data_IF_448370321979
#
_entry.id   IF_448370321979
#
_cell.length_a   1.000
_cell.length_b   1.000
_cell.length_c   1.000
_cell.angle_alpha   90.00
_cell.angle_beta   90.00
_cell.angle_gamma   90.00
#
_symmetry.space_group_name_H-M   'P 1'
#
loop_
_entity.id
_entity.type
_entity.pdbx_description
1 polymer ?
#
# COMPACT_ATOMS: atom_id res chain seq x y z
N UNK A 1 21.63 -1.01 30.05
CA UNK A 1 20.12 -0.71 29.89
C UNK A 1 20.03 0.69 29.71
N UNK A 2 20.52 1.42 27.97
CA UNK A 2 20.28 2.90 27.82
C UNK A 2 18.79 3.34 27.61
N UNK A 3 18.57 4.26 28.50
CA UNK A 3 16.66 4.48 28.25
C UNK A 3 16.42 4.63 27.16
N UNK A 4 15.50 4.03 26.52
CA UNK A 4 14.44 4.25 25.27
C UNK A 4 14.19 5.69 25.61
N UNK A 5 13.84 6.93 24.89
CA UNK A 5 13.33 8.61 25.45
C UNK A 5 11.36 7.80 25.67
N UNK A 6 11.50 8.31 26.45
CA UNK A 6 10.28 8.74 27.31
C UNK A 6 9.76 10.18 26.79
N UNK A 7 8.05 9.25 26.48
CA UNK A 7 7.26 10.59 25.53
C UNK A 7 7.71 12.22 25.53
N UNK A 8 8.10 12.77 26.63
CA UNK A 8 8.78 13.97 26.57
C UNK A 8 9.74 14.77 26.77
N UNK A 9 10.93 13.53 25.78
CA UNK A 9 12.23 13.68 25.06
C UNK A 9 12.77 14.14 23.96
N UNK A 10 13.51 15.28 23.40
CA UNK A 10 13.45 15.94 22.02
C UNK A 10 13.85 14.28 21.24
N UNK A 11 13.38 13.97 20.06
CA UNK A 11 12.78 12.83 19.64
C UNK A 11 14.26 12.50 19.16
N UNK A 12 14.83 11.89 19.31
CA UNK A 12 16.60 11.15 18.75
C UNK A 12 16.66 10.28 17.18
N UNK A 13 16.89 10.81 16.83
CA UNK A 13 16.27 9.60 14.93
C UNK A 13 17.03 8.31 15.73
N UNK A 14 15.70 6.96 15.44
CA UNK A 14 16.29 6.07 15.83
C UNK A 14 17.07 5.31 14.70
N UNK A 15 18.31 4.21 15.48
CA UNK A 15 19.38 3.55 14.26
C UNK A 15 18.14 1.87 13.73
N UNK A 16 18.94 1.37 12.76
CA UNK A 16 18.56 0.01 12.45
C UNK A 16 17.72 -0.74 13.57
N UNK A 17 18.76 -0.58 14.37
CA UNK A 17 19.30 -1.46 16.00
C UNK A 17 18.24 -1.45 16.61
N UNK A 18 18.09 0.22 17.23
CA UNK A 18 16.75 0.62 17.83
C UNK A 18 15.51 0.01 17.61
N UNK A 19 15.05 -0.12 16.19
CA UNK A 19 13.99 -0.29 15.34
C UNK A 19 13.74 -1.44 15.91
N UNK A 20 15.02 -2.35 15.79
CA UNK A 20 14.75 -3.98 15.86
C UNK A 20 14.53 -4.32 16.83
N UNK A 21 15.29 -3.58 17.64
CA UNK A 21 15.00 -3.87 19.17
C UNK A 21 13.75 -3.69 19.77
N UNK A 22 12.85 -2.29 19.67
CA UNK A 22 11.87 -1.72 19.81
C UNK A 22 10.52 -3.09 19.21
N UNK A 23 10.97 -3.50 17.95
CA UNK A 23 10.62 -4.67 17.61
C UNK A 23 10.41 -5.90 18.02
N UNK A 24 11.13 -6.16 18.68
CA UNK A 24 11.36 -7.16 19.29
C UNK A 24 10.93 -7.56 20.68
N UNK A 25 11.03 -6.63 21.44
CA UNK A 25 11.12 -6.51 22.96
C UNK A 25 10.18 -5.46 23.30
N UNK A 26 9.78 -4.49 22.86
CA UNK A 26 8.26 -3.66 23.76
C UNK A 26 7.46 -4.92 22.85
N UNK A 27 6.72 -4.33 24.40
CA UNK A 27 4.82 -4.68 24.20
C UNK A 27 4.21 -3.93 23.11
N UNK A 28 3.04 -4.61 22.15
CA UNK A 28 2.13 -4.10 21.73
C UNK A 28 2.15 -3.09 22.73
N UNK A 29 1.36 -2.51 23.56
CA UNK A 29 0.87 -1.22 24.44
C UNK A 29 1.97 -0.01 24.45
N UNK A 30 3.39 -0.37 24.59
CA UNK A 30 3.97 0.31 25.00
C UNK A 30 4.13 1.03 23.55
N UNK A 31 4.59 0.01 22.38
CA UNK A 31 4.54 0.18 20.77
C UNK A 31 3.47 1.56 20.55
N UNK A 32 2.55 1.47 20.73
CA UNK A 32 1.18 2.13 20.76
C UNK A 32 1.26 3.26 20.94
N UNK A 33 1.36 3.24 22.21
CA UNK A 33 1.59 4.53 23.49
C UNK A 33 2.57 5.48 22.67
N UNK A 34 3.77 4.97 22.41
CA UNK A 34 4.62 5.93 21.67
C UNK A 34 4.07 6.27 20.52
N UNK A 35 4.58 5.65 19.59
CA UNK A 35 3.79 5.76 18.42
C UNK A 35 2.33 7.02 17.96
N UNK A 36 1.60 7.00 18.81
CA UNK A 36 0.34 8.17 19.44
C UNK A 36 1.10 8.93 19.70
N UNK A 37 1.91 9.15 20.73
CA UNK A 37 2.27 10.02 20.94
C UNK A 37 3.12 11.12 20.36
N UNK A 38 3.96 9.69 19.15
CA UNK A 38 4.80 10.82 18.15
C UNK A 38 3.65 11.31 17.11
N UNK A 39 2.37 10.58 17.05
CA UNK A 39 1.90 10.74 15.63
C UNK A 39 1.10 12.61 16.11
N UNK A 40 0.62 11.93 17.59
CA UNK A 40 -0.12 13.65 18.12
C UNK A 40 1.08 14.81 18.02
N UNK A 41 1.70 14.59 18.10
CA UNK A 41 3.38 15.93 17.74
C UNK A 41 3.54 16.09 16.37
N UNK A 42 3.37 15.47 15.81
CA UNK A 42 3.43 15.19 13.67
C UNK A 42 2.26 16.08 13.49
N UNK A 43 0.69 15.93 14.06
CA UNK A 43 -0.39 16.09 13.68
C UNK A 43 -1.44 15.82 15.16
N UNK A 44 -1.10 17.82 15.06
CA UNK A 44 -1.39 18.46 16.58
C UNK A 44 -3.29 18.44 16.47
N UNK A 45 -3.53 18.49 15.23
CA UNK A 45 -4.99 19.05 14.68
C UNK A 45 -5.91 18.01 15.57
N UNK A 46 -7.18 18.19 15.89
CA UNK A 46 -8.29 17.41 16.38
C UNK A 46 -8.84 16.31 15.31
N UNK A 47 -8.20 16.39 14.29
CA UNK A 47 -8.80 15.39 13.40
C UNK A 47 -8.01 14.18 13.04
N UNK A 48 -8.61 13.23 11.99
CA UNK A 48 -8.02 12.02 10.88
C UNK A 48 -8.60 12.34 9.56
N UNK A 49 -7.36 11.64 8.69
CA UNK A 49 -7.88 12.28 7.75
C UNK A 49 -8.67 11.43 6.58
N UNK A 50 -9.02 11.41 5.70
CA UNK A 50 -9.63 10.05 4.99
C UNK A 50 -9.74 10.40 3.44
N UNK A 51 -9.75 9.67 2.48
CA UNK A 51 -9.94 10.13 0.80
C UNK A 51 -10.85 9.53 0.46
N UNK A 52 -11.82 9.83 -0.55
CA UNK A 52 -12.91 9.82 -1.24
C UNK A 52 -11.99 9.36 -2.71
N UNK A 53 -11.49 8.26 -3.40
CA UNK A 53 -11.70 7.93 -4.71
C UNK A 53 -11.40 6.50 -5.25
N UNK A 54 -11.29 6.30 -6.25
CA UNK A 54 -11.64 5.20 -6.72
C UNK A 54 -10.02 4.84 -7.03
N UNK A 55 -9.50 2.95 -7.09
CA UNK A 55 -8.94 2.35 -7.71
C UNK A 55 -9.45 1.66 -9.20
N UNK A 56 -8.62 2.61 -10.29
CA UNK A 56 -8.83 2.26 -11.61
C UNK A 56 -7.86 1.21 -12.40
N UNK A 57 -8.23 0.09 -11.98
CA UNK A 57 -7.03 -1.19 -12.42
C UNK A 57 -7.41 -0.78 -13.91
N UNK A 58 -6.52 -0.09 -14.90
CA UNK A 58 -7.21 -0.10 -16.49
C UNK A 58 -6.70 -1.36 -17.64
N UNK A 59 -5.61 -2.32 -16.82
CA UNK A 59 -5.62 -3.50 -17.40
C UNK A 59 -5.21 -4.46 -16.64
N UNK A 60 -5.48 -5.76 -16.59
CA UNK A 60 -4.79 -6.88 -15.93
C UNK A 60 -4.44 -7.93 -16.54
N UNK A 61 -3.29 -7.64 -17.77
CA UNK A 61 -2.74 -8.44 -19.03
C UNK A 61 -1.20 -7.59 -18.00
N UNK A 62 -0.16 -8.73 -17.32
CA UNK A 62 1.01 -8.39 -17.14
C UNK A 62 1.97 -9.45 -17.48
N UNK A 63 3.00 -9.06 -18.08
CA UNK A 63 4.06 -9.78 -17.87
C UNK A 63 5.25 -10.28 -16.82
N UNK A 64 5.10 -9.25 -15.63
CA UNK A 64 5.77 -9.64 -14.71
C UNK A 64 5.51 -11.19 -13.58
N UNK A 65 4.14 -11.33 -13.78
CA UNK A 65 4.09 -12.73 -13.22
C UNK A 65 4.59 -13.02 -11.57
N UNK A 66 3.73 -12.21 -10.90
CA UNK A 66 4.15 -12.03 -9.38
C UNK A 66 4.14 -13.22 -8.93
N UNK A 67 4.59 -13.90 -7.76
CA UNK A 67 3.92 -15.13 -7.49
C UNK A 67 3.02 -14.92 -6.53
N UNK A 68 2.68 -13.62 -5.75
CA UNK A 68 1.92 -13.37 -4.76
C UNK A 68 1.04 -12.10 -5.13
N UNK A 69 0.57 -12.16 -6.48
CA UNK A 69 -0.91 -11.17 -7.13
C UNK A 69 -1.59 -12.09 -7.97
N UNK A 70 -2.68 -12.61 -7.65
CA UNK A 70 -3.72 -13.24 -8.08
C UNK A 70 -4.98 -12.10 -8.70
N UNK A 71 -4.06 -11.06 -9.56
CA UNK A 71 -5.02 -10.36 -10.51
C UNK A 71 -4.88 -10.37 -11.66
N UNK A 72 -3.21 -10.76 -12.00
CA UNK A 72 -3.01 -10.43 -12.85
C UNK A 72 -3.08 -11.98 -14.62
N UNK A 73 -3.53 -11.45 -15.18
CA UNK A 73 -3.88 -12.09 -16.27
C UNK A 73 -2.40 -12.35 -17.45
N UNK A 74 -2.45 -13.80 -17.98
CA UNK A 74 -1.47 -13.86 -19.02
C UNK A 74 -2.63 -13.26 -20.65
N UNK A 75 -1.50 -12.48 -21.56
CA UNK A 75 -2.24 -12.25 -22.84
C UNK A 75 -2.78 -13.15 -23.71
N UNK A 76 -3.89 -13.01 -23.81
CA UNK A 76 -5.21 -14.05 -24.58
C UNK A 76 -5.94 -14.89 -23.64
N UNK A 77 -5.55 -14.60 -22.39
CA UNK A 77 -6.52 -15.30 -21.05
C UNK A 77 -7.91 -14.84 -21.27
N UNK A 78 -8.95 -15.67 -21.21
CA UNK A 78 -10.46 -14.89 -21.38
C UNK A 78 -11.15 -14.06 -20.46
N UNK A 79 -10.10 -13.85 -19.22
CA UNK A 79 -10.49 -12.56 -18.26
C UNK A 79 -9.59 -11.46 -18.76
N UNK A 80 -8.63 -11.29 -19.79
CA UNK A 80 -7.87 -10.48 -19.81
C UNK A 80 -8.65 -9.20 -20.35
N UNK A 81 -8.06 -8.22 -19.89
CA UNK A 81 -8.80 -7.21 -20.47
C UNK A 81 -7.71 -5.76 -20.28
N UNK A 82 -7.96 -4.60 -21.55
CA UNK A 82 -7.67 -3.27 -21.38
C UNK A 82 -8.88 -2.19 -21.59
N UNK A 83 -9.18 -1.70 -20.50
CA UNK A 83 -10.19 -0.53 -20.47
C UNK A 83 -9.45 0.27 -21.79
N UNK A 84 -11.24 0.91 -22.34
CA UNK A 84 -11.06 1.31 -22.87
C UNK A 84 -11.07 3.41 -22.43
N UNK A 85 -11.26 4.33 -22.89
CA UNK A 85 -11.01 5.48 -22.11
C UNK A 85 -12.71 5.85 -22.07
N UNK A 86 -13.71 5.36 -22.78
CA UNK A 86 -14.95 5.41 -22.31
C UNK A 86 -15.23 4.79 -21.11
N UNK A 87 -14.62 3.88 -20.87
CA UNK A 87 -15.01 2.88 -19.32
C UNK A 87 -14.65 3.77 -18.21
N UNK A 88 -12.85 4.10 -18.44
CA UNK A 88 -12.66 5.22 -17.50
C UNK A 88 -12.94 6.03 -17.12
N UNK A 89 -13.38 6.39 -18.51
CA UNK A 89 -14.73 8.07 -18.19
C UNK A 89 -15.70 7.89 -17.04
N UNK A 90 -16.48 6.83 -17.88
CA UNK A 90 -17.78 6.60 -17.09
C UNK A 90 -17.58 6.36 -15.26
N UNK A 91 -16.26 5.30 -14.87
CA UNK A 91 -15.88 5.29 -13.32
C UNK A 91 -15.47 6.74 -12.93
N UNK A 92 -14.97 7.46 -13.59
CA UNK A 92 -13.85 8.96 -13.40
C UNK A 92 -15.81 9.85 -13.13
N UNK A 93 -16.93 9.59 -13.68
CA UNK A 93 -18.18 10.11 -13.63
C UNK A 93 -19.05 9.65 -11.83
N UNK A 94 -18.92 8.69 -12.25
CA UNK A 94 -19.69 7.85 -10.89
C UNK A 94 -18.68 8.39 -9.60
N UNK A 95 -17.77 8.66 -9.88
CA UNK A 95 -16.93 8.84 -8.68
C UNK A 95 -17.09 10.38 -8.28
N UNK A 96 -16.81 10.76 -9.27
CA UNK A 96 -17.71 12.63 -9.10
C UNK A 96 -18.90 12.82 -8.64
N UNK A 97 -19.64 11.84 -8.69
CA UNK A 97 -21.02 11.87 -8.53
C UNK A 97 -21.52 11.80 -6.53
N UNK A 98 -20.36 10.87 -6.38
CA UNK A 98 -20.60 11.08 -4.92
C UNK A 98 -19.09 12.24 -4.06
N UNK A 99 -18.69 13.04 -4.96
CA UNK A 99 -17.84 13.78 -4.19
C UNK A 99 -16.23 13.21 -4.39
N UNK A 100 -16.05 12.31 -5.06
CA UNK A 100 -14.73 11.85 -5.10
C UNK A 100 -14.10 12.82 -5.94
N UNK A 101 -12.32 12.95 -5.64
CA UNK A 101 -11.68 14.18 -5.40
C UNK A 101 -10.03 13.71 -6.64
N UNK A 102 -10.18 12.45 -6.59
CA UNK A 102 -8.79 12.08 -7.27
C UNK A 102 -9.32 10.28 -7.86
N UNK A 103 -8.13 9.57 -8.73
CA UNK A 103 -8.21 8.35 -9.00
C UNK A 103 -6.80 7.55 -8.91
N UNK A 104 -6.42 6.29 -8.27
CA UNK A 104 -5.71 5.74 -8.40
C UNK A 104 -5.78 4.87 -9.25
N UNK A 105 -4.90 5.06 -10.23
CA UNK A 105 -4.29 4.20 -11.73
C UNK A 105 -3.49 3.27 -11.82
N UNK A 106 -3.71 2.21 -11.24
CA UNK A 106 -2.31 1.06 -12.12
C UNK A 106 -3.12 -0.24 -12.87
N UNK A 107 -1.76 -0.33 -13.63
CA UNK A 107 -2.35 -1.68 -14.67
C UNK A 107 -1.00 -2.62 -14.34
N UNK A 108 -1.60 -3.79 -14.86
CA UNK A 108 -0.34 -4.82 -15.05
C UNK A 108 0.65 -3.92 -16.54
N UNK A 109 2.03 -4.76 -16.54
CA UNK A 109 3.57 -4.63 -17.19
C UNK A 109 2.23 -4.86 -18.59
N UNK A 110 1.61 -4.59 -19.11
CA UNK A 110 1.27 -4.70 -20.63
C UNK A 110 2.39 -5.19 -21.48
N UNK A 111 2.35 -5.98 -22.12
CA UNK A 111 3.32 -6.22 -23.65
C UNK A 111 3.87 -5.48 -24.60
N UNK A 112 4.64 -5.02 -24.83
CA UNK A 112 4.92 -3.84 -25.73
C UNK A 112 4.18 -4.21 -27.09
N UNK A 113 4.12 -3.35 -28.13
CA UNK A 113 2.91 -2.74 -29.12
C UNK A 113 2.94 -4.18 -30.31
N UNK A 114 4.58 -4.44 -30.14
CA UNK A 114 5.19 -5.13 -30.91
C UNK A 114 4.40 -7.04 -30.99
N UNK A 115 3.80 -7.14 -29.87
CA UNK A 115 3.42 -8.24 -29.31
C UNK A 115 2.66 -9.17 -29.93
N UNK A 116 2.37 -10.24 -30.17
CA UNK A 116 1.49 -10.97 -31.25
C UNK A 116 0.46 -11.23 -30.75
N UNK A 117 -0.01 -10.93 -29.50
CA UNK A 117 -1.05 -11.11 -28.53
C UNK A 117 -2.03 -9.78 -29.15
N UNK A 118 -1.12 -8.31 -29.88
CA UNK A 118 -2.40 -7.57 -29.78
C UNK A 118 -2.55 -6.34 -28.26
N UNK A 119 -2.21 -7.04 -27.05
CA UNK A 119 -1.89 -6.37 -25.71
C UNK A 119 -0.97 -5.28 -25.79
N UNK A 120 -0.34 -4.87 -26.48
CA UNK A 120 1.44 -4.17 -26.62
C UNK A 120 0.18 -2.47 -26.79
N UNK A 121 0.99 -1.67 -26.05
CA UNK A 121 0.51 -0.58 -25.99
C UNK A 121 2.06 0.56 -26.49
N UNK A 122 1.49 1.25 -27.36
CA UNK A 122 2.60 2.66 -27.64
C UNK A 122 2.65 3.54 -26.42
N UNK A 123 3.72 4.06 -26.52
CA UNK A 123 4.17 4.60 -24.99
C UNK A 123 3.03 6.03 -25.26
N UNK A 124 2.49 6.82 -26.67
CA UNK A 124 1.64 7.70 -26.62
C UNK A 124 0.48 7.09 -26.49
N UNK A 125 -0.51 5.89 -26.09
CA UNK A 125 -1.47 5.49 -25.35
C UNK A 125 -1.92 5.99 -23.86
N UNK A 126 -0.38 5.68 -23.20
CA UNK A 126 -0.85 6.12 -21.76
C UNK A 126 -0.93 8.10 -21.71
N UNK A 127 -0.30 8.63 -22.73
CA UNK A 127 -0.04 10.27 -22.26
C UNK A 127 -1.33 10.65 -22.54
N UNK A 128 -2.11 9.98 -24.57
CA UNK A 128 -3.10 9.97 -24.51
C UNK A 128 -4.20 9.73 -23.65
N UNK A 129 -4.17 8.56 -22.86
CA UNK A 129 -5.11 8.18 -21.55
C UNK A 129 -5.39 9.52 -20.50
N UNK A 130 -4.18 10.34 -20.07
CA UNK A 130 -4.20 11.24 -18.98
C UNK A 130 -4.50 12.35 -19.86
N UNK A 131 -3.77 12.98 -20.64
CA UNK A 131 -5.20 13.91 -21.56
C UNK A 131 -6.17 14.00 -21.81
N UNK A 132 -7.13 12.53 -22.05
CA UNK A 132 -8.31 12.20 -22.20
C UNK A 132 -9.53 12.98 -20.93
N UNK A 133 -8.39 12.28 -19.84
CA UNK A 133 -9.21 12.26 -18.59
C UNK A 133 -8.91 14.26 -18.16
N UNK A 134 -7.81 14.47 -18.47
CA UNK A 134 -7.68 16.13 -17.76
C UNK A 134 -8.12 17.01 -18.55
N UNK A 135 -8.81 16.43 -19.80
CA UNK A 135 -9.75 17.05 -20.65
C UNK A 135 -10.72 17.28 -20.60
N UNK A 136 -11.40 16.28 -19.98
CA UNK A 136 -12.67 16.18 -19.81
C UNK A 136 -12.90 15.95 -17.99
N UNK A 137 -12.11 15.78 -17.64
CA UNK A 137 -12.41 16.15 -15.85
C UNK A 137 -11.23 17.03 -15.46
N UNK A 138 -10.95 17.75 -15.21
CA UNK A 138 -10.01 18.41 -15.09
C UNK A 138 -9.77 18.53 -13.38
N UNK A 139 -10.38 18.47 -13.14
CA UNK A 139 -10.84 18.85 -11.50
C UNK A 139 -10.03 17.17 -10.75
N UNK A 140 -10.01 16.24 -11.44
CA UNK A 140 -9.64 14.72 -10.82
C UNK A 140 -7.96 15.20 -10.83
N UNK A 141 -7.43 14.38 -9.93
CA UNK A 141 -6.57 14.32 -8.92
C UNK A 141 -5.68 12.80 -9.99
N UNK A 142 -4.93 13.06 -10.96
CA UNK A 142 -4.30 11.43 -10.90
C UNK A 142 -3.36 11.04 -10.62
N UNK A 143 -3.06 10.15 -9.55
CA UNK A 143 -2.62 9.16 -8.84
C UNK A 143 -2.19 8.07 -9.55
N UNK A 144 -1.14 7.65 -10.70
CA UNK A 144 -0.89 6.55 -11.33
C UNK A 144 0.62 6.02 -11.71
N UNK A 145 0.41 4.54 -12.53
CA UNK A 145 1.34 4.50 -12.82
C UNK A 145 2.34 4.28 -11.40
N UNK A 146 2.70 2.84 -11.42
CA UNK A 146 4.02 2.42 -10.28
C UNK A 146 5.30 2.19 -10.61
N UNK A 147 5.79 2.81 -9.95
CA UNK A 147 7.34 2.81 -10.41
C UNK A 147 8.00 1.47 -11.50
N UNK A 148 7.33 0.24 -11.21
CA UNK A 148 7.62 -0.93 -12.12
C UNK A 148 6.86 -0.78 -13.62
N UNK A 149 5.53 0.51 -13.40
CA UNK A 149 5.27 0.41 -14.63
C UNK A 149 5.93 1.47 -15.76
N UNK A 150 6.17 2.73 -14.72
CA UNK A 150 6.98 3.94 -15.32
C UNK A 150 8.98 3.05 -15.53
N UNK A 151 9.05 2.36 -14.59
CA UNK A 151 10.53 1.68 -15.18
C UNK A 151 10.19 0.83 -16.66
N UNK A 152 9.23 0.18 -16.69
CA UNK A 152 8.52 -1.02 -17.96
C UNK A 152 8.54 0.02 -19.35
N UNK A 153 7.97 1.24 -19.06
CA UNK A 153 7.53 2.32 -20.45
C UNK A 153 9.50 2.47 -20.33
N UNK A 154 10.19 3.14 -19.80
CA UNK A 154 11.75 3.51 -19.82
C UNK A 154 12.38 2.34 -20.77
N UNK A 155 11.86 0.65 -20.42
CA UNK A 155 12.75 0.09 -20.60
C UNK A 155 11.86 -0.48 -22.33
N UNK A 156 10.71 -0.70 -22.44
CA UNK A 156 10.04 -0.85 -23.82
C UNK A 156 10.19 -0.16 -24.48
N UNK A 157 9.57 0.87 -24.43
CA UNK A 157 9.71 2.18 -25.86
C UNK A 157 11.75 2.78 -25.62
N UNK A 158 12.36 2.23 -24.86
CA UNK A 158 13.83 2.54 -25.20
C UNK A 158 14.06 4.15 -24.79
N UNK A 159 13.27 4.83 -23.85
CA UNK A 159 13.18 6.19 -23.15
C UNK A 159 14.13 6.95 -22.22
N UNK A 160 14.59 7.68 -21.81
CA UNK A 160 15.52 7.88 -20.71
C UNK A 160 14.20 8.14 -19.56
N UNK A 161 14.73 7.60 -18.55
CA UNK A 161 13.49 7.61 -17.35
C UNK A 161 13.51 8.81 -17.04
N UNK A 162 13.48 10.18 -17.28
CA UNK A 162 13.51 11.55 -16.77
C UNK A 162 12.66 12.03 -18.02
N UNK A 163 12.63 11.72 -19.18
CA UNK A 163 11.72 11.76 -20.46
C UNK A 163 10.45 11.23 -20.38
N UNK A 164 10.36 9.75 -19.69
CA UNK A 164 9.71 9.19 -19.31
C UNK A 164 8.86 9.78 -18.50
N UNK A 165 8.98 10.28 -17.26
CA UNK A 165 8.10 11.00 -16.13
C UNK A 165 7.98 12.34 -16.53
N UNK A 166 9.08 13.14 -17.04
CA UNK A 166 8.31 14.54 -17.86
C UNK A 166 7.45 14.50 -18.99
N UNK A 167 7.11 13.56 -19.88
CA UNK A 167 6.22 13.19 -20.36
C UNK A 167 4.58 13.19 -19.89
N UNK A 168 4.91 11.87 -19.11
CA UNK A 168 3.71 11.86 -18.03
C UNK A 168 2.96 12.85 -17.38
N UNK A 169 4.19 13.83 -16.75
CA UNK A 169 3.96 15.15 -15.99
C UNK A 169 2.84 15.71 -16.89
N UNK A 170 3.56 16.26 -18.55
CA UNK A 170 2.93 16.98 -19.09
C UNK A 170 1.59 16.91 -19.77
N UNK A 171 1.28 15.25 -19.82
CA UNK A 171 0.15 15.11 -20.14
C UNK A 171 -0.92 14.72 -19.09
N UNK A 172 -0.39 15.02 -17.94
CA UNK A 172 -1.34 15.29 -16.89
C UNK A 172 -1.07 14.30 -15.31
N UNK A 173 -0.15 13.66 -15.61
CA UNK A 173 0.04 12.87 -14.14
C UNK A 173 0.24 13.72 -12.54
N UNK A 174 -0.11 13.96 -12.07
CA UNK A 174 -0.30 14.59 -10.90
C UNK A 174 0.60 13.98 -9.67
N UNK A 175 0.36 12.81 -9.65
CA UNK A 175 1.79 11.89 -8.20
C UNK A 175 1.43 10.52 -8.61
N UNK A 176 2.33 10.20 -8.34
CA UNK A 176 2.96 8.63 -8.04
C UNK A 176 2.55 7.49 -7.28
N UNK A 177 2.01 6.36 -7.29
CA UNK A 177 1.10 5.73 -6.00
C UNK A 177 3.13 4.73 -5.79
N UNK A 178 2.86 4.33 -4.16
CA UNK A 178 3.84 3.77 -4.03
C UNK A 178 4.66 1.69 -4.66
N UNK A 179 3.08 1.99 -5.55
CA UNK A 179 2.80 0.35 -5.71
C UNK A 179 4.02 -0.37 -6.18
N UNK A 180 4.58 -1.85 -6.37
CA UNK A 180 5.61 -2.58 -6.41
C UNK A 180 6.68 -2.67 -5.41
N UNK A 181 6.66 -1.60 -4.14
CA UNK A 181 7.53 -1.03 -3.48
C UNK A 181 7.91 -2.63 -2.50
N UNK A 182 6.49 -3.56 -2.30
CA UNK A 182 6.63 -4.66 -1.24
C UNK A 182 7.94 -4.83 -0.67
N UNK A 183 9.09 -5.24 -0.53
CA UNK A 183 10.42 -5.83 -0.10
C UNK A 183 11.20 -5.09 -0.52
N UNK A 184 11.67 -3.67 -0.16
CA UNK A 184 12.97 -3.21 -0.71
C UNK A 184 14.03 -3.95 -0.53
N UNK A 185 14.22 -5.42 -1.06
CA UNK A 185 15.44 -6.14 -0.62
C UNK A 185 15.56 -6.92 -1.41
N UNK A 186 16.71 -6.84 -2.33
CA UNK A 186 16.56 -8.09 -3.67
C UNK A 186 16.18 -9.74 -3.42
N UNK A 187 16.62 -9.77 -2.50
CA UNK A 187 16.79 -11.23 -2.00
C UNK A 187 15.12 -11.40 -2.18
N UNK A 188 14.47 -10.72 -1.37
CA UNK A 188 13.19 -11.25 -1.55
C UNK A 188 11.94 -10.71 -2.95
N UNK A 189 12.54 -9.94 -3.03
CA UNK A 189 12.08 -9.28 -4.79
C UNK A 189 12.31 -10.26 -6.04
N UNK A 190 13.62 -10.90 -6.07
CA UNK A 190 14.10 -11.40 -6.81
C UNK A 190 13.05 -12.98 -7.33
N UNK A 191 12.92 -13.15 -5.55
CA UNK A 191 11.71 -14.29 -5.53
C UNK A 191 9.97 -14.16 -5.06
N UNK A 192 9.82 -12.85 -5.42
CA UNK A 192 8.52 -12.71 -5.33
C UNK A 192 7.68 -12.36 -6.48
N UNK A 193 8.43 -11.73 -7.48
CA UNK A 193 8.59 -10.72 -8.49
C UNK A 193 9.37 -11.13 -9.57
N UNK A 194 9.30 -11.75 -10.00
CA UNK A 194 10.56 -12.29 -11.31
C UNK A 194 10.80 -11.11 -12.59
N UNK A 195 9.35 -10.51 -12.99
CA UNK A 195 9.60 -9.51 -13.78
C UNK A 195 9.32 -8.05 -13.58
N UNK A 196 9.29 -8.04 -12.08
CA UNK A 196 9.55 -6.36 -11.33
C UNK A 196 10.99 -5.69 -11.02
N UNK A 197 10.57 -4.49 -11.10
CA UNK A 197 11.81 -3.48 -10.72
C UNK A 197 12.67 -4.56 -9.69
N UNK A 198 13.95 -3.96 -9.56
CA UNK A 198 14.59 -4.46 -8.82
C UNK A 198 14.55 -3.25 -7.26
N UNK A 199 15.34 -3.16 -6.10
CA UNK A 199 15.50 -2.04 -4.74
C UNK A 199 15.90 -0.70 -6.01
N UNK A 200 16.86 -1.01 -6.69
CA UNK A 200 17.92 0.73 -7.19
C UNK A 200 16.62 0.52 -8.25
N UNK A 201 15.89 0.21 -8.85
CA UNK A 201 15.21 0.48 -10.02
C UNK A 201 14.08 1.45 -9.41
N UNK A 202 13.61 0.98 -9.00
CA UNK A 202 12.64 1.36 -7.57
C UNK A 202 12.82 2.54 -6.90
N UNK A 203 13.46 2.57 -6.26
CA UNK A 203 14.29 3.77 -5.67
C UNK A 203 14.71 4.96 -7.05
N UNK A 204 15.14 4.50 -7.86
CA UNK A 204 15.55 5.55 -9.24
C UNK A 204 14.22 5.98 -9.73
N UNK A 205 13.02 5.59 -10.05
CA UNK A 205 12.29 5.79 -10.38
C UNK A 205 11.37 7.31 -9.46
N UNK A 206 11.35 6.84 -8.00
CA UNK A 206 11.06 7.70 -6.90
C UNK A 206 11.98 9.24 -7.12
N UNK A 207 12.99 8.89 -7.06
CA UNK A 207 14.29 9.63 -6.99
C UNK A 207 14.10 11.10 -8.23
N UNK A 208 13.91 9.94 -9.46
CA UNK A 208 13.45 11.20 -10.63
C UNK A 208 12.42 11.73 -10.75
N UNK A 209 11.69 11.39 -10.33
CA UNK A 209 10.29 12.21 -10.11
C UNK A 209 10.25 13.11 -9.02
N UNK A 210 11.14 13.11 -7.82
CA UNK A 210 10.70 14.09 -6.91
C UNK A 210 11.90 15.27 -7.28
N UNK A 211 12.54 15.02 -8.23
CA UNK A 211 13.75 15.67 -8.70
C UNK A 211 13.30 16.45 -10.24
N UNK A 212 11.75 16.43 -10.57
CA UNK A 212 10.56 16.76 -11.45
C UNK A 212 9.88 17.54 -11.03
N UNK A 213 10.27 17.38 -8.97
CA UNK A 213 8.93 18.14 -8.47
C UNK A 213 7.33 17.27 -7.89
N UNK A 214 7.41 16.64 -8.37
CA UNK A 214 6.12 15.15 -8.35
C UNK A 214 6.48 14.82 -7.13
N UNK A 215 5.06 14.60 -6.21
CA UNK A 215 4.64 13.97 -4.64
C UNK A 215 4.23 12.60 -5.35
N UNK A 216 4.94 11.51 -4.23
CA UNK A 216 4.55 10.22 -4.24
C UNK A 216 4.40 9.76 -3.39
N UNK A 217 4.09 8.52 -2.89
CA UNK A 217 3.00 7.86 -1.74
C UNK A 217 4.61 6.50 -2.07
N UNK A 218 5.05 5.96 -0.59
CA UNK A 218 5.82 4.57 -0.31
C UNK A 218 5.30 3.77 0.26
N UNK A 219 5.03 2.75 0.13
CA UNK A 219 4.23 0.69 0.35
C UNK A 219 5.11 0.27 0.58
N UNK A 220 5.12 -0.38 1.31
CA UNK A 220 5.22 -1.99 2.00
C UNK A 220 4.43 -3.17 1.86
N UNK A 221 4.64 -4.24 1.48
CA UNK A 221 3.91 -5.42 1.74
C UNK A 221 4.54 -6.28 2.42
N UNK A 222 4.13 -6.83 3.38
CA UNK A 222 4.60 -7.69 4.57
C UNK A 222 4.24 -8.88 5.07
N UNK A 223 4.92 -10.05 5.80
CA UNK A 223 4.10 -11.39 5.98
C UNK A 223 4.21 -12.24 5.17
N UNK A 224 5.31 -12.44 4.50
CA UNK A 224 5.39 -13.03 3.54
C UNK A 224 6.87 -14.12 3.33
N UNK A 225 7.91 -13.86 2.71
CA UNK A 225 9.17 -14.43 2.91
C UNK A 225 10.26 -13.42 3.72
N UNK A 226 10.29 -12.53 3.87
CA UNK A 226 11.21 -11.72 4.40
C UNK A 226 11.63 -11.57 5.88
N UNK A 227 12.31 -11.11 6.23
CA UNK A 227 12.82 -10.91 7.77
C UNK A 227 12.43 -9.95 8.50
N UNK A 228 12.29 -9.54 9.57
CA UNK A 228 12.40 -8.45 10.62
C UNK A 228 13.56 -7.37 9.69
N UNK A 229 14.56 -7.90 10.03
CA UNK A 229 15.51 -6.74 9.83
C UNK A 229 15.75 -6.34 7.92
N UNK A 230 14.88 -7.20 7.36
CA UNK A 230 14.68 -6.80 5.72
C UNK A 230 13.59 -5.75 5.80
N UNK A 231 12.28 -5.63 6.56
CA UNK A 231 11.61 -4.77 7.02
C UNK A 231 11.78 -3.49 7.15
N UNK A 232 13.46 -3.34 8.42
CA UNK A 232 13.78 -2.07 8.49
C UNK A 232 14.62 -1.77 7.68
N UNK A 233 15.29 -2.52 6.69
CA UNK A 233 16.05 -2.18 5.82
C UNK A 233 15.23 -1.53 4.75
N UNK A 234 13.78 -2.22 4.45
CA UNK A 234 13.10 -1.17 3.16
C UNK A 234 12.80 0.00 4.12
N UNK A 235 12.61 0.21 5.20
CA UNK A 235 12.15 1.16 5.57
C UNK A 235 12.99 2.44 5.79
N UNK A 236 14.14 1.74 6.14
CA UNK A 236 15.45 2.49 6.22
C UNK A 236 15.97 3.14 4.69
N UNK A 237 15.65 2.42 3.69
CA UNK A 237 15.77 2.85 2.12
C UNK A 237 14.41 4.10 2.32
N UNK A 238 13.55 3.60 2.53
CA UNK A 238 12.73 5.20 2.24
C UNK A 238 12.95 5.91 2.85
N UNK A 239 13.38 5.85 3.88
CA UNK A 239 13.33 7.82 5.00
C UNK A 239 14.84 7.67 4.11
N UNK A 240 16.32 7.25 3.84
CA UNK A 240 17.39 7.84 3.21
C UNK A 240 16.72 8.42 1.91
N UNK A 241 15.97 7.96 0.91
CA UNK A 241 15.17 8.85 0.08
C UNK A 241 14.95 9.64 0.34
N UNK A 242 14.05 9.92 1.13
CA UNK A 242 13.05 10.99 1.83
C UNK A 242 14.13 12.32 2.47
N UNK A 243 15.14 11.50 2.86
CA UNK A 243 16.38 12.73 3.09
C UNK A 243 16.83 13.21 2.01
N UNK A 244 17.48 12.41 1.26
CA UNK A 244 17.56 13.11 -0.27
C UNK A 244 16.73 14.22 -1.03
N UNK A 245 15.45 13.71 -0.82
CA UNK A 245 14.37 14.26 -2.05
C UNK A 245 13.06 15.36 -1.28
N UNK A 246 12.63 14.89 -0.38
CA UNK A 246 11.67 15.22 0.84
C UNK A 246 10.03 15.29 -0.39
N UNK A 247 10.59 14.19 -0.96
CA UNK A 247 9.36 13.73 -1.88
C UNK A 247 8.40 12.84 -1.80
N UNK A 248 8.39 11.95 -0.62
CA UNK A 248 6.82 11.11 -0.29
C UNK A 248 6.00 12.02 1.18
N UNK A 249 4.56 11.94 0.31
CA UNK A 249 4.04 12.57 1.21
C UNK A 249 3.14 11.40 2.30
N UNK A 250 3.07 9.86 2.14
CA UNK A 250 2.70 9.09 2.77
C UNK A 250 3.33 7.73 2.87
N UNK A 251 3.34 7.07 3.63
CA UNK A 251 3.49 5.40 3.87
C UNK A 251 2.67 4.77 4.27
N UNK A 252 2.56 3.81 3.67
CA UNK A 252 0.88 2.54 3.40
C UNK A 252 1.66 1.25 3.56
N UNK A 253 1.49 0.53 4.98
CA UNK A 253 1.46 -0.92 4.97
C UNK A 253 0.48 -1.73 4.39
N UNK A 254 0.94 -2.76 3.92
CA UNK A 254 -0.40 -4.60 4.30
C UNK A 254 0.38 -5.51 4.50
N UNK A 255 -0.35 -6.68 5.09
CA UNK A 255 0.09 -7.77 5.22
C UNK A 255 -0.50 -8.48 3.94
N UNK A 256 0.65 -9.33 3.35
CA UNK A 256 0.19 -10.16 2.30
C UNK A 256 -1.03 -11.13 2.50
N UNK A 257 -1.44 -10.78 1.14
CA UNK A 257 -2.99 -12.25 0.93
C UNK A 257 -2.85 -13.51 0.28
N UNK A 258 -2.73 -14.45 1.16
CA UNK A 258 -2.28 -15.25 0.48
C UNK A 258 -3.24 -16.19 -0.26
N UNK A 259 -4.76 -16.37 -0.34
CA UNK A 259 -5.51 -16.87 -1.26
C UNK A 259 -5.75 -16.61 -2.40
N UNK A 260 -5.66 -17.62 -3.03
CA UNK A 260 -4.98 -17.74 -4.92
C UNK A 260 -3.97 -17.88 -5.50
N UNK A 261 -2.63 -17.70 -4.54
CA UNK A 261 -1.74 -17.06 -5.14
C UNK A 261 -0.65 -17.95 -4.98
N UNK A 262 0.06 -18.08 -5.90
CA UNK A 262 1.22 -18.96 -5.92
C UNK A 262 2.28 -19.22 -4.77
N UNK A 263 2.36 -17.65 -4.32
CA UNK A 263 3.23 -17.60 -3.27
C UNK A 263 2.56 -18.50 -1.71
N UNK A 264 1.13 -18.17 -1.70
CA UNK A 264 0.12 -18.64 -0.59
C UNK A 264 0.33 -20.31 -0.69
N UNK A 265 -0.09 -20.73 -1.71
CA UNK A 265 0.01 -22.17 -2.40
C UNK A 265 1.45 -22.52 -1.82
N UNK A 266 2.38 -21.54 -1.73
CA UNK A 266 4.07 -22.56 -1.80
C UNK A 266 3.97 -23.04 -0.37
N UNK A 267 4.87 -24.37 -0.56
CA UNK A 267 5.03 -25.57 0.84
C UNK A 267 6.70 -25.54 0.74
N UNK A 268 7.42 -25.83 1.59
CA UNK A 268 8.57 -26.38 1.56
C UNK A 268 8.81 -28.01 1.03
N UNK A 269 9.89 -28.13 0.14
CA UNK A 269 9.93 -29.68 0.02
C UNK A 269 10.14 -30.01 1.50
N UNK A 270 8.85 -31.46 1.40
CA UNK A 270 9.20 -32.10 2.81
C UNK A 270 10.75 -32.38 3.07
N UNK A 271 11.10 -32.35 4.41
CA UNK A 271 12.47 -32.34 4.69
C UNK A 271 12.39 -33.73 4.93
N UNK A 272 13.56 -34.48 4.70
CA UNK A 272 13.51 -36.08 4.81
C UNK A 272 13.55 -36.51 6.14
N UNK A 273 12.33 -37.01 6.75
CA UNK A 273 12.13 -37.23 8.01
C UNK A 273 10.10 -36.64 8.55
N UNK A 274 9.51 -36.20 7.60
CA UNK A 274 8.37 -35.51 8.05
C UNK A 274 7.10 -36.70 7.35
N UNK A 275 6.70 -37.62 8.14
CA UNK A 275 5.77 -38.83 7.81
C UNK A 275 4.72 -38.47 8.68
N UNK A 276 4.34 -37.46 8.28
CA UNK A 276 2.94 -36.69 8.60
C UNK A 276 1.80 -36.63 7.82
N UNK A 277 0.95 -38.13 7.39
CA UNK A 277 0.21 -38.18 6.81
C UNK A 277 -1.50 -37.39 7.41
N UNK A 278 -2.19 -36.63 5.90
CA UNK A 278 -3.09 -35.40 6.41
C UNK A 278 -4.26 -35.72 6.80
N UNK A 279 -3.90 -35.27 8.46
CA UNK A 279 -5.10 -35.47 9.13
C UNK A 279 -5.34 -33.81 9.54
N UNK A 280 -6.61 -33.09 8.71
CA UNK A 280 -7.45 -31.21 8.76
C UNK A 280 -7.43 -31.58 10.12
N UNK A 281 -7.13 -30.17 11.10
CA UNK A 281 -7.53 -30.33 12.56
C UNK A 281 -8.81 -30.15 12.09
N UNK A 282 -9.78 -30.28 12.59
CA UNK A 282 -11.12 -29.61 13.23
C UNK A 282 -11.23 -29.00 14.13
N UNK A 283 -11.50 -27.63 13.95
CA UNK A 283 -11.59 -27.07 15.48
C UNK A 283 -12.78 -27.32 15.85
N UNK A 284 -11.70 -27.35 17.21
CA UNK A 284 -12.87 -27.47 18.67
C UNK A 284 -13.72 -26.33 18.83
N UNK A 285 -14.74 -26.87 19.22
CA UNK A 285 -15.80 -26.12 19.47
C UNK A 285 -15.90 -25.05 20.92
N UNK A 286 -16.33 -23.64 20.87
CA UNK A 286 -16.08 -23.00 21.96
C UNK A 286 -15.79 -23.52 23.49
N UNK A 287 -14.48 -23.19 24.12
CA UNK A 287 -14.54 -22.90 25.66
C UNK A 287 -13.60 -21.65 25.64
N UNK A 288 -14.03 -21.15 26.59
CA UNK A 288 -13.72 -19.59 27.46
C UNK A 288 -12.09 -19.59 27.09
N UNK A 289 -11.95 -18.72 26.64
CA UNK A 289 -11.01 -17.37 26.44
C UNK A 289 -9.86 -17.34 27.77
N UNK A 290 -9.04 -18.44 28.00
CA UNK A 290 -8.26 -17.93 28.86
C UNK A 290 -7.44 -17.07 28.09
N UNK A 291 -6.61 -16.02 29.01
CA UNK A 291 -5.47 -15.21 28.58
C UNK A 291 -3.96 -15.62 29.29
N UNK A 292 -3.71 -16.24 28.33
CA UNK A 292 -1.84 -16.63 29.18
C UNK A 292 -1.09 -15.00 28.52
N UNK A 293 -0.32 -15.30 29.89
CA UNK A 293 0.54 -14.36 29.87
C UNK A 293 1.40 -14.31 28.69
N UNK A 294 1.79 -13.07 28.14
CA UNK A 294 2.49 -12.61 26.97
C UNK A 294 3.47 -13.64 26.14
N UNK A 295 3.02 -14.34 25.20
CA UNK A 295 3.93 -15.73 24.40
C UNK A 295 5.38 -15.04 24.27
N UNK A 296 5.95 -15.86 24.47
CA UNK A 296 7.79 -15.38 23.91
C UNK A 296 7.88 -15.03 22.54
N UNK A 297 8.47 -14.24 22.53
CA UNK A 297 9.22 -13.59 20.93
C UNK A 297 8.65 -14.82 20.06
N UNK A 298 8.10 -14.71 19.00
CA UNK A 298 8.02 -16.07 17.73
C UNK A 298 9.49 -15.81 17.45
N UNK A 299 9.72 -16.98 17.07
CA UNK A 299 11.46 -17.28 16.56
C UNK A 299 11.52 -16.53 15.21
N UNK A 300 12.04 -16.00 14.31
CA UNK A 300 12.76 -15.29 13.45
C UNK A 300 12.14 -16.52 12.01
N UNK A 301 11.27 -16.17 10.94
CA UNK A 301 11.32 -16.69 10.22
C UNK A 301 13.06 -17.24 9.08
N UNK A 302 13.73 -18.25 9.29
CA UNK A 302 14.46 -18.77 8.73
C UNK A 302 14.11 -18.63 7.18
N UNK A 303 13.60 -18.27 6.54
CA UNK A 303 13.92 -17.94 5.17
C UNK A 303 12.78 -19.21 4.36
N UNK A 304 12.01 -19.33 5.35
CA UNK A 304 10.99 -20.52 4.65
C UNK A 304 9.32 -20.32 4.75
N UNK A 305 8.43 -21.11 4.85
CA UNK A 305 7.27 -20.62 3.89
C UNK A 305 6.79 -19.15 4.23
N UNK A 306 5.58 -18.41 3.15
CA UNK A 306 5.28 -17.44 3.81
C UNK A 306 4.63 -17.40 5.46
N UNK A 307 5.12 -16.47 6.06
CA UNK A 307 4.83 -16.07 7.49
C UNK A 307 3.29 -14.91 7.18
N UNK A 308 2.31 -15.70 7.80
CA UNK A 308 1.39 -14.41 7.23
C UNK A 308 1.25 -13.72 8.62
N UNK A 309 1.35 -12.31 8.28
CA UNK A 309 1.03 -11.50 9.46
C UNK A 309 -0.03 -11.51 9.99
N UNK A 310 -0.28 -11.33 11.30
CA UNK A 310 -1.79 -10.88 11.74
C UNK A 310 -2.17 -9.78 12.13
N UNK A 311 -3.43 -9.02 13.02
CA UNK A 311 -3.39 -7.82 13.14
C UNK A 311 -2.31 -7.24 14.26
N UNK A 312 -1.73 -8.08 15.26
CA UNK A 312 -0.69 -7.95 15.81
C UNK A 312 0.13 -7.65 15.34
N UNK A 313 0.77 -8.42 14.48
CA UNK A 313 1.95 -8.04 13.62
C UNK A 313 1.66 -6.62 13.10
N UNK A 314 0.56 -6.48 12.36
CA UNK A 314 0.46 -5.20 11.59
C UNK A 314 0.67 -4.26 12.19
N UNK A 315 0.21 -4.18 13.60
CA UNK A 315 0.13 -3.03 14.35
C UNK A 315 1.48 -2.53 14.69
N UNK A 316 1.86 -3.83 15.33
CA UNK A 316 3.16 -3.83 15.51
C UNK A 316 4.09 -3.02 14.53
N UNK A 317 4.23 -3.73 13.45
CA UNK A 317 5.17 -2.50 12.06
C UNK A 317 4.45 -1.34 12.12
N UNK A 318 3.24 -0.83 12.11
CA UNK A 318 2.86 0.18 11.93
C UNK A 318 3.32 1.24 12.88
N UNK A 319 3.19 0.75 14.39
CA UNK A 319 3.57 1.21 15.41
C UNK A 319 5.19 2.14 15.09
N UNK A 320 6.02 0.74 15.05
CA UNK A 320 7.92 0.96 14.74
C UNK A 320 7.66 2.40 13.17
N UNK A 321 7.21 1.77 12.69
CA UNK A 321 7.16 2.56 11.39
C UNK A 321 6.93 3.99 11.47
N UNK A 322 6.27 4.30 12.06
CA UNK A 322 5.79 5.94 12.87
C UNK A 322 7.10 6.41 13.54
N UNK A 323 7.61 5.61 14.49
CA UNK A 323 8.74 6.04 14.72
C UNK A 323 10.07 6.37 14.40
N UNK A 324 10.28 5.25 13.19
CA UNK A 324 11.41 5.18 12.68
C UNK A 324 11.15 5.82 11.59
N UNK A 325 10.35 6.45 10.64
CA UNK A 325 10.22 7.23 9.39
C UNK A 325 10.01 8.28 10.13
N UNK A 326 10.89 9.27 10.80
CA UNK A 326 10.81 10.70 11.32
C UNK A 326 10.77 11.70 10.49
N UNK A 327 11.02 11.42 8.78
CA UNK A 327 10.88 12.10 7.86
C UNK A 327 9.68 12.45 6.78
N UNK A 328 8.92 11.23 6.90
CA UNK A 328 7.80 10.28 6.55
C UNK A 328 6.13 11.17 7.13
N UNK A 329 5.82 11.97 6.95
CA UNK A 329 4.61 13.15 7.68
C UNK A 329 3.60 12.10 7.94
N UNK A 330 3.39 11.57 7.12
CA UNK A 330 1.70 10.58 7.06
C UNK A 330 1.94 9.46 6.70
N UNK A 331 1.17 8.60 8.11
CA UNK A 331 0.99 6.52 7.61
C UNK A 331 -0.55 6.90 7.76
N UNK A 332 -1.08 6.15 6.36
CA UNK A 332 -2.17 5.32 6.52
C UNK A 332 -2.24 4.21 6.65
N UNK A 333 -3.58 4.07 7.43
CA UNK A 333 -4.38 2.67 7.71
C UNK A 333 -4.88 1.85 6.82
N UNK A 334 -4.35 -0.24 6.70
CA UNK A 334 -4.50 -0.76 6.10
C UNK A 334 -6.17 -1.33 6.13
N UNK A 335 -7.05 -1.01 6.50
CA UNK A 335 -8.20 -1.45 6.68
C UNK A 335 -8.73 -2.39 5.48
N UNK A 336 -8.19 -2.06 3.87
CA UNK A 336 -8.79 -2.89 3.33
C UNK A 336 -8.31 -4.49 3.56
N UNK A 337 -6.87 -4.86 4.15
CA UNK A 337 -6.49 -5.54 4.05
C UNK A 337 -7.18 -6.26 5.66
N UNK A 338 -7.16 -5.70 6.73
CA UNK A 338 -7.37 -5.69 8.04
C UNK A 338 -8.64 -5.83 8.58
N UNK A 339 -9.30 -5.33 7.76
CA UNK A 339 -10.93 -4.98 8.09
C UNK A 339 -10.89 -3.62 9.11
N UNK A 340 -12.60 -2.82 9.04
CA UNK A 340 -12.63 -1.84 9.67
C UNK A 340 -12.04 -1.52 11.34
N UNK A 341 -12.38 -2.73 12.22
CA UNK A 341 -11.81 -2.63 13.41
C UNK A 341 -10.25 -2.65 13.70
N UNK A 342 -9.33 -3.04 12.81
CA UNK A 342 -8.37 -2.56 13.15
C UNK A 342 -7.96 -1.98 12.19
N UNK A 343 -8.58 -1.21 11.24
CA UNK A 343 -7.85 0.02 11.00
C UNK A 343 -8.62 1.56 11.85
N UNK A 344 -9.65 0.89 12.40
CA UNK A 344 -9.71 2.05 13.09
C UNK A 344 -9.07 1.59 14.47
N UNK A 345 -8.25 0.82 14.80
CA UNK A 345 -7.12 0.58 15.96
C UNK A 345 -5.88 1.29 15.35
N UNK A 346 -5.89 1.13 14.42
CA UNK A 346 -4.46 1.62 13.66
C UNK A 346 -4.18 3.20 13.77
N UNK A 347 -5.22 4.12 13.80
CA UNK A 347 -5.02 5.60 14.86
C UNK A 347 -4.43 5.75 16.28
N UNK A 348 -4.67 4.51 16.68
CA UNK A 348 -3.82 4.98 18.17
C UNK A 348 -2.48 3.65 17.81
N UNK A 349 -1.68 3.55 16.72
CA UNK A 349 -0.38 2.98 16.62
C UNK A 349 -0.12 3.90 15.91
N UNK A 350 -0.32 5.13 15.74
CA UNK A 350 0.69 6.03 14.97
C UNK A 350 0.13 6.37 13.36
N UNK A 351 -0.93 5.87 13.04
CA UNK A 351 -1.90 6.51 11.37
C UNK A 351 -2.11 7.57 12.28
N UNK A 352 -2.23 8.81 10.74
CA UNK A 352 -3.07 9.53 11.09
C UNK A 352 -4.31 9.95 9.93
N UNK A 353 -4.22 8.77 9.29
CA UNK A 353 -4.70 8.90 8.13
C UNK A 353 -6.07 7.66 8.00
N UNK A 354 -6.98 7.39 7.96
CA UNK A 354 -7.92 6.18 7.38
C UNK A 354 -8.22 5.64 6.29
N UNK A 355 -7.50 6.36 5.46
CA UNK A 355 -6.88 5.90 3.46
C UNK A 355 -8.56 6.46 3.07
N UNK A 356 -8.32 5.68 1.66
CA UNK A 356 -9.73 5.71 0.86
C UNK A 356 -10.84 5.55 1.41
N UNK A 357 -11.78 5.55 0.89
CA UNK A 357 -13.41 4.90 0.98
C UNK A 357 -13.11 3.50 -0.08
N UNK A 358 -12.20 3.38 -1.11
CA UNK A 358 -11.81 2.41 -1.89
C UNK A 358 -12.83 1.71 -2.65
N UNK A 359 -13.61 2.25 -3.57
CA UNK A 359 -15.04 2.60 -4.21
C UNK A 359 -14.91 1.12 -5.10
N UNK A 360 -13.56 0.70 -5.61
CA UNK A 360 -13.14 -0.19 -6.41
C UNK A 360 -12.09 -0.98 -5.92
N UNK A 361 -11.78 -1.90 -5.53
CA UNK A 361 -10.48 -2.61 -4.98
C UNK A 361 -10.56 -4.11 -5.89
N UNK A 362 -10.36 -4.40 -6.69
CA UNK A 362 -9.58 -5.79 -7.31
C UNK A 362 -8.26 -6.41 -7.57
N UNK A 363 -7.86 -5.92 -6.71
CA UNK A 363 -6.08 -6.17 -6.90
C UNK A 363 -5.87 -7.36 -4.99
N UNK A 364 -6.48 -6.94 -4.09
CA UNK A 364 -6.80 -7.40 -3.31
C UNK A 364 -7.78 -8.32 -3.07
N UNK A 365 -9.05 -8.01 -3.72
CA UNK A 365 -10.15 -9.10 -3.75
C UNK A 365 -9.65 -9.99 -4.30
N UNK A 366 -9.49 -10.07 -5.23
CA UNK A 366 -8.93 -11.47 -5.91
C UNK A 366 -8.02 -12.16 -5.33
N UNK A 367 -7.32 -11.75 -3.98
CA UNK A 367 -6.26 -12.75 -3.01
C UNK A 367 -7.94 -13.15 -1.88
N UNK A 368 -8.96 -12.77 -1.99
CA UNK A 368 -9.64 -13.02 -0.73
C UNK A 368 -10.62 -12.21 0.20
N UNK A 369 -9.85 -11.01 0.17
CA UNK A 369 -10.21 -9.88 1.00
C UNK A 369 -11.68 -9.03 0.35
N UNK A 370 -12.37 -9.47 1.55
CA UNK A 370 -14.08 -8.79 0.95
C UNK A 370 -14.58 -7.45 1.97
N UNK A 371 -13.67 -7.27 2.63
CA UNK A 371 -13.87 -5.58 3.30
C UNK A 371 -14.29 -4.24 2.44
N UNK A 372 -15.39 -3.85 2.34
CA UNK A 372 -15.92 -2.38 2.27
C UNK A 372 -16.29 -1.43 2.80
N UNK A 373 -15.90 -0.13 2.45
CA UNK A 373 -16.51 0.93 3.56
C UNK A 373 -17.05 2.10 2.97
N UNK A 374 -18.51 2.79 3.37
CA UNK A 374 -18.53 3.91 2.64
C UNK A 374 -17.99 4.87 2.89
N UNK A 375 -18.15 6.02 2.73
CA UNK A 375 -18.04 7.72 3.33
C UNK A 375 -18.07 7.77 4.93
N UNK A 376 -19.71 6.98 5.06
CA UNK A 376 -20.02 7.45 6.17
C UNK A 376 -19.29 6.33 7.46
N UNK A 377 -18.99 5.30 6.91
CA UNK A 377 -18.74 3.99 7.87
C UNK A 377 -17.33 4.44 8.19
N UNK A 378 -16.77 4.95 7.46
CA UNK A 378 -15.43 5.70 7.82
C UNK A 378 -15.18 6.51 8.65
N UNK A 379 -16.24 7.71 8.18
CA UNK A 379 -16.23 9.15 8.84
C UNK A 379 -16.66 8.60 10.51
N UNK A 380 -17.74 7.36 10.85
CA UNK A 380 -18.00 6.84 12.11
C UNK A 380 -16.62 5.83 13.08
N UNK A 381 -16.13 5.47 12.15
CA UNK A 381 -14.97 4.91 12.60
C UNK A 381 -14.00 6.05 13.39
N UNK A 382 -13.64 6.84 12.37
CA UNK A 382 -12.65 7.99 12.97
C UNK A 382 -13.62 9.15 14.15
N UNK A 383 -14.90 8.83 14.40
CA UNK A 383 -15.70 10.08 15.01
C UNK A 383 -15.74 9.16 16.37
N UNK A 384 -15.73 7.59 16.40
CA UNK A 384 -15.60 6.32 17.62
C UNK A 384 -14.66 6.63 18.04
N UNK A 385 -13.41 6.68 17.47
CA UNK A 385 -11.72 6.66 17.78
C UNK A 385 -11.74 8.14 18.66
N UNK A 386 -12.67 9.08 18.50
CA UNK A 386 -12.31 10.75 19.37
C UNK A 386 -11.69 11.45 18.50
N UNK A 387 -11.45 11.30 17.16
CA UNK A 387 -11.29 12.92 16.11
C UNK A 387 -12.23 13.03 15.15
N UNK A 388 -11.66 14.46 14.90
CA UNK A 388 -13.03 14.58 13.81
C UNK A 388 -12.53 13.93 12.49
N UNK A 389 -13.53 13.56 11.67
CA UNK A 389 -13.34 13.36 10.50
C UNK A 389 -13.17 14.04 9.15
N UNK A 390 -11.81 14.20 8.64
CA UNK A 390 -11.64 15.26 7.29
C UNK A 390 -10.97 14.82 6.49
N UNK A 391 -11.97 15.10 5.34
CA UNK A 391 -11.30 14.63 3.54
C UNK A 391 -10.19 15.65 3.51
N UNK A 392 -9.42 14.53 2.67
CA UNK A 392 -8.24 15.13 2.07
C UNK A 392 -8.18 15.42 0.73
N UNK A 393 -7.26 16.02 0.10
CA UNK A 393 -6.54 15.70 -1.27
C UNK A 393 -5.54 14.46 -0.80
N UNK A 394 -4.46 14.40 -2.25
CA UNK A 394 -3.62 13.74 -2.20
C UNK A 394 -2.09 14.02 -1.81
N UNK A 395 -2.17 15.50 -1.90
CA UNK A 395 -1.04 16.24 -0.71
C UNK A 395 -1.53 16.15 0.67
N UNK A 396 -2.53 15.61 1.05
CA UNK A 396 -2.43 15.29 2.56
C UNK A 396 -3.39 16.87 3.22
N UNK A 397 -3.81 17.73 2.41
CA UNK A 397 -4.27 18.92 2.73
C UNK A 397 -5.88 18.75 2.94
N UNK A 398 -6.68 19.05 3.89
CA UNK A 398 -7.78 19.36 4.22
C UNK A 398 -8.33 20.10 3.28
N UNK A 399 -9.60 19.16 2.55
CA UNK A 399 -10.79 20.09 1.84
C UNK A 399 -11.79 20.55 2.39
N UNK A 400 -11.81 21.97 2.06
CA UNK A 400 -12.71 23.00 2.81
C UNK A 400 -13.71 23.39 2.14
N UNK A 401 -14.95 23.22 2.36
CA UNK A 401 -15.54 22.86 3.58
C UNK A 401 -15.42 21.50 4.24
N UNK A 402 -15.73 21.31 5.22
CA UNK A 402 -16.08 19.70 5.29
C UNK A 402 -17.22 19.34 4.94
N UNK A 403 -17.40 18.35 4.05
CA UNK A 403 -18.94 18.03 3.39
C UNK A 403 -19.56 17.40 4.57
N UNK A 404 -20.98 17.98 4.55
CA UNK A 404 -21.89 17.83 5.48
C UNK A 404 -21.89 15.92 4.88
N UNK A 405 -22.36 15.45 6.23
CA UNK A 405 -22.81 13.55 5.81
C UNK A 405 -23.68 13.39 4.81
N UNK A 406 -23.70 13.29 3.61
CA UNK A 406 -24.91 12.84 3.31
C UNK A 406 -25.30 11.75 4.18
N UNK A 407 -26.11 11.50 5.00
CA UNK A 407 -26.81 10.44 5.65
C UNK A 407 -27.84 9.82 4.15
N UNK A 408 -27.27 8.79 4.41
CA UNK A 408 -28.10 7.21 3.56
C UNK A 408 -29.32 7.59 2.13
N UNK A 409 -28.70 7.76 0.99
CA UNK A 409 -29.65 7.42 -0.26
C UNK A 409 -29.70 5.52 0.17
N UNK A 410 -30.96 5.19 -0.05
CA UNK A 410 -30.88 4.07 0.11
C UNK A 410 -29.62 2.62 -0.69
N UNK A 411 -29.42 1.29 -0.56
CA UNK A 411 -28.98 0.11 -1.06
C UNK A 411 -29.57 0.15 -2.36
N UNK A 412 -29.34 0.01 -3.81
CA UNK A 412 -29.86 -0.22 -5.13
C UNK A 412 -30.33 -1.77 -4.16
N UNK A 413 -31.16 -2.60 -4.26
CA UNK A 413 -31.54 -3.90 -5.00
C UNK A 413 -30.14 -4.86 -5.16
#
# INVERSE_FOLDING_TARGET
MSGLPTAAEHWTRLTDADALAMYRELSIHELGRRALARCEQLHPEPYRTYVVDRNINYANVCTARCIFCNFYRKPGDAEAYILSYEEIGRKIEELLAIGGTQVLMQGGLVPDETHPSGYGRPFAWYLDLLRFIKRNYPTIHIHAFSPPEIWAFHRVHRRPLRDVLARLQEAGLDTIPGGGGEILVDRVRRKIGHGKTLTDEWLAVMREAHRLGMKTSCTMMFGHIETWPERIEHLRRLRDLQDETGGFVAFIHWPFQPEGTALGRWRPPPTAGDSRTGETPSLPAHDTVHFEPAAAPRPEPDGEPPYLADAHEYLRLLAVARLYLDNIPNIQSSWVTMGPKIGQLALFFGANDMGSVMMEENVVSAAGTTFRLSEAEIRHLITDAGWTPQQRDQYYRPIEPPRPCRLGSARPA
#
